data_IF_191847911976
#
_entry.id   IF_191847911976
#
_cell.length_a   1.000
_cell.length_b   1.000
_cell.length_c   1.000
_cell.angle_alpha   90.00
_cell.angle_beta   90.00
_cell.angle_gamma   90.00
#
_symmetry.space_group_name_H-M   'P 1'
#
loop_
_entity.id
_entity.type
_entity.pdbx_description
1 polymer ?
#
# COMPACT_ATOMS: atom_id res chain seq x y z
N UNK A 1 13.13 -27.15 -21.02
CA UNK A 1 12.53 -26.16 -20.14
C UNK A 1 11.60 -25.61 -20.58
N UNK A 2 10.21 -25.78 -19.36
CA UNK A 2 8.98 -25.06 -19.84
C UNK A 2 9.35 -23.48 -20.35
N UNK A 3 8.77 -22.56 -20.64
CA UNK A 3 8.98 -21.56 -21.10
C UNK A 3 7.22 -20.99 -20.35
N UNK A 4 7.57 -19.57 -19.80
CA UNK A 4 6.34 -18.55 -19.50
C UNK A 4 5.99 -18.34 -21.15
N UNK A 5 3.95 -18.42 -20.82
CA UNK A 5 3.29 -18.45 -21.40
C UNK A 5 2.24 -17.45 -21.06
N UNK A 6 2.09 -16.49 -21.40
CA UNK A 6 0.96 -15.49 -21.51
C UNK A 6 -0.17 -15.52 -22.04
N UNK A 7 -0.16 -16.34 -22.91
CA UNK A 7 -1.89 -17.05 -23.43
C UNK A 7 -2.51 -17.84 -22.74
N UNK A 8 -1.58 -18.44 -21.48
CA UNK A 8 -2.31 -19.32 -20.60
C UNK A 8 -2.57 -18.57 -19.04
N UNK A 9 -2.39 -17.27 -19.06
CA UNK A 9 -2.35 -16.74 -18.14
C UNK A 9 -3.84 -16.79 -17.45
N UNK A 10 -4.46 -17.29 -16.06
CA UNK A 10 -5.24 -17.72 -15.29
C UNK A 10 -5.25 -16.76 -14.12
N UNK A 11 -6.58 -15.96 -14.00
CA UNK A 11 -6.80 -15.18 -12.69
C UNK A 11 -8.38 -15.15 -12.44
N UNK A 12 -8.72 -16.21 -12.79
CA UNK A 12 -10.42 -16.48 -12.60
C UNK A 12 -10.67 -16.44 -11.02
N UNK A 13 -9.81 -16.84 -10.53
CA UNK A 13 -9.89 -17.10 -9.08
C UNK A 13 -9.64 -15.60 -8.37
N UNK A 14 -9.13 -15.05 -8.90
CA UNK A 14 -9.06 -13.27 -8.16
C UNK A 14 -10.15 -12.39 -8.55
N UNK A 15 -10.74 -12.51 -6.92
CA UNK A 15 -12.03 -11.68 -7.24
C UNK A 15 -11.53 -10.23 -6.38
N UNK A 16 -11.49 -9.37 -7.27
CA UNK A 16 -10.73 -7.74 -7.03
C UNK A 16 -11.96 -6.87 -5.92
N UNK A 17 -13.21 -7.29 -5.70
CA UNK A 17 -14.33 -7.08 -5.35
C UNK A 17 -15.06 -5.77 -5.87
N UNK A 18 -15.81 -4.88 -5.29
CA UNK A 18 -16.48 -3.77 -6.15
C UNK A 18 -17.34 -4.36 -7.10
N UNK A 19 -18.02 -3.86 -7.64
CA UNK A 19 -19.27 -4.29 -9.02
C UNK A 19 -17.95 -3.53 -10.08
N UNK A 20 -18.25 -3.88 -11.10
CA UNK A 20 -17.79 -3.23 -12.59
C UNK A 20 -17.81 -2.05 -12.71
N UNK A 21 -19.60 -1.18 -12.66
CA UNK A 21 -19.59 -0.19 -12.67
C UNK A 21 -18.99 0.77 -11.20
N UNK A 22 -18.78 0.44 -10.30
CA UNK A 22 -18.17 0.54 -9.32
C UNK A 22 -16.54 0.89 -9.10
N UNK A 23 -15.69 -0.25 -9.80
CA UNK A 23 -14.43 0.25 -10.11
C UNK A 23 -14.36 1.28 -11.98
N UNK A 24 -15.07 1.48 -12.18
CA UNK A 24 -14.91 2.34 -13.42
C UNK A 24 -15.03 3.79 -12.97
N UNK A 25 -16.23 4.20 -12.13
CA UNK A 25 -16.32 5.11 -11.43
C UNK A 25 -15.00 5.85 -10.55
N UNK A 26 -14.67 4.78 -9.40
CA UNK A 26 -13.38 4.91 -9.01
C UNK A 26 -12.37 4.96 -9.29
N UNK A 27 -12.02 4.64 -10.99
CA UNK A 27 -10.82 4.94 -11.71
C UNK A 27 -11.00 6.45 -12.43
N UNK A 28 -11.68 6.98 -12.19
CA UNK A 28 -12.14 8.42 -12.89
C UNK A 28 -12.17 9.23 -11.74
N UNK A 29 -12.97 9.12 -10.22
CA UNK A 29 -12.60 9.94 -8.94
C UNK A 29 -11.49 9.87 -8.24
N UNK A 30 -10.09 8.39 -8.53
CA UNK A 30 -8.94 8.38 -8.60
C UNK A 30 -7.94 9.04 -9.00
N UNK A 31 -8.30 9.14 -10.53
CA UNK A 31 -7.72 10.35 -11.41
C UNK A 31 -7.86 11.84 -10.93
N UNK A 32 -9.35 12.44 -11.08
CA UNK A 32 -9.45 13.37 -10.66
C UNK A 32 -9.27 14.17 -9.43
N UNK A 33 -9.72 13.65 -8.21
CA UNK A 33 -9.01 13.73 -6.98
C UNK A 33 -7.99 13.51 -6.01
N UNK A 34 -7.27 12.12 -6.70
CA UNK A 34 -5.86 11.65 -5.90
C UNK A 34 -5.08 11.59 -7.02
N UNK A 35 -4.60 11.12 -7.74
CA UNK A 35 -3.77 11.63 -9.18
C UNK A 35 -3.46 12.92 -9.37
N UNK A 36 -4.69 13.95 -9.39
CA UNK A 36 -4.17 15.50 -9.84
C UNK A 36 -3.50 15.97 -8.68
N UNK A 37 -2.10 16.74 -8.91
CA UNK A 37 -1.43 17.14 -8.45
C UNK A 37 -2.22 18.40 -8.11
N UNK A 38 -2.90 19.13 -8.91
CA UNK A 38 -3.90 20.65 -8.61
C UNK A 38 -4.78 20.55 -7.03
N UNK A 39 -5.18 18.92 -6.33
CA UNK A 39 -5.45 18.83 -5.28
C UNK A 39 -5.01 18.71 -4.03
N UNK A 40 -5.05 19.74 -3.16
CA UNK A 40 -4.55 19.57 -2.11
C UNK A 40 -5.30 18.91 -1.15
N UNK A 41 -6.39 19.33 -1.16
CA UNK A 41 -7.47 18.93 -0.19
C UNK A 41 -7.56 17.80 0.25
N UNK A 42 -7.07 16.99 1.60
CA UNK A 42 -6.96 15.48 2.37
C UNK A 42 -9.02 15.50 2.30
N UNK A 43 -9.42 16.34 2.40
CA UNK A 43 -10.68 15.91 3.02
C UNK A 43 -12.19 15.19 2.16
N UNK A 44 -11.49 15.89 0.87
CA UNK A 44 -11.67 15.70 -0.29
C UNK A 44 -11.65 13.89 -0.82
N UNK A 45 -10.88 14.05 -0.62
CA UNK A 45 -9.87 12.26 -0.70
C UNK A 45 -10.24 11.01 0.24
N UNK A 46 -10.68 11.86 1.07
CA UNK A 46 -11.31 11.11 2.33
C UNK A 46 -12.63 11.02 2.09
N UNK A 47 -13.45 12.16 1.97
CA UNK A 47 -14.84 11.35 1.61
C UNK A 47 -14.95 10.76 0.28
N UNK A 48 -14.44 10.46 -0.43
CA UNK A 48 -14.46 9.74 -1.92
C UNK A 48 -14.13 8.46 -0.84
N UNK A 49 -12.85 8.12 -0.52
CA UNK A 49 -12.35 6.94 0.29
C UNK A 49 -14.16 6.07 0.80
N UNK A 50 -14.40 7.10 1.69
CA UNK A 50 -15.61 6.31 2.26
C UNK A 50 -16.57 6.57 1.90
N UNK A 51 -16.74 7.04 0.58
CA UNK A 51 -17.80 6.59 0.03
C UNK A 51 -17.36 5.17 -0.76
N UNK A 52 -16.66 5.08 -1.47
CA UNK A 52 -15.93 3.88 -1.67
C UNK A 52 -15.56 2.62 -0.98
N UNK A 53 -15.82 2.64 0.05
CA UNK A 53 -16.04 2.16 1.53
C UNK A 53 -14.83 1.26 1.94
N UNK A 54 -13.91 2.55 1.74
CA UNK A 54 -12.91 2.03 2.55
C UNK A 54 -12.89 2.56 4.51
N UNK A 55 -12.45 2.21 5.27
CA UNK A 55 -12.59 2.99 6.99
C UNK A 55 -11.40 3.78 6.50
N UNK A 56 -11.90 4.87 7.30
CA UNK A 56 -10.90 6.14 7.19
C UNK A 56 -10.77 6.37 8.92
N UNK A 57 -9.71 6.46 9.36
CA UNK A 57 -10.22 7.50 11.02
C UNK A 57 -9.55 9.08 10.89
N UNK A 58 -9.27 9.57 12.12
CA UNK A 58 -9.92 10.86 12.06
C UNK A 58 -7.96 11.29 12.06
N UNK A 59 -8.12 12.63 11.36
CA UNK A 59 -6.99 13.13 11.17
C UNK A 59 -5.75 12.55 10.27
N UNK A 60 -6.46 12.31 9.35
CA UNK A 60 -5.57 11.36 8.31
C UNK A 60 -5.65 12.36 7.10
N UNK A 61 -4.28 12.31 6.70
CA UNK A 61 -3.15 13.25 5.58
C UNK A 61 -3.04 12.46 4.67
N UNK A 62 -3.47 13.33 3.02
CA UNK A 62 -2.97 12.66 1.88
C UNK A 62 -3.14 13.28 1.02
N UNK A 63 -2.09 13.69 0.48
CA UNK A 63 -1.28 14.49 -0.34
C UNK A 63 -1.47 14.37 -1.71
N UNK A 64 -1.04 15.19 -2.70
CA UNK A 64 -1.25 15.02 -3.64
C UNK A 64 -0.79 14.08 -4.64
N UNK A 65 -1.53 13.50 -5.77
CA UNK A 65 -0.50 12.54 -6.79
C UNK A 65 -0.56 10.97 -6.00
N UNK A 66 -1.13 11.39 -5.06
CA UNK A 66 -1.29 9.42 -4.68
C UNK A 66 -2.45 8.75 -5.33
N UNK A 67 -1.53 7.37 -5.62
CA UNK A 67 -2.75 6.36 -6.36
C UNK A 67 -3.31 5.47 -5.32
N UNK A 68 -4.79 4.83 -5.41
CA UNK A 68 -5.22 3.47 -4.37
C UNK A 68 -6.18 2.71 -5.63
N UNK A 69 -6.01 1.54 -5.60
CA UNK A 69 -6.33 0.49 -6.58
C UNK A 69 -8.08 0.19 -6.35
N UNK A 70 -7.77 0.24 -5.04
CA UNK A 70 -9.27 -0.69 -4.33
C UNK A 70 -9.91 0.10 -2.98
N UNK A 71 -10.20 1.16 -3.17
CA UNK A 71 -11.11 1.79 -1.43
C UNK A 71 -11.54 0.68 -0.91
N UNK A 72 -12.54 -0.03 -0.83
CA UNK A 72 -12.94 -1.38 -0.13
C UNK A 72 -12.24 -2.20 0.17
N UNK A 73 -10.94 -2.44 -0.30
CA UNK A 73 -9.35 -2.99 0.23
C UNK A 73 -9.10 -2.18 1.29
N UNK A 74 -9.12 -0.75 1.69
CA UNK A 74 -8.56 -0.03 2.80
C UNK A 74 -9.13 0.20 3.80
N UNK A 75 -7.69 -0.45 5.16
CA UNK A 75 -8.28 0.07 6.07
C UNK A 75 -6.81 1.51 6.69
N UNK A 76 -7.53 2.71 7.35
CA UNK A 76 -6.80 3.36 7.07
C UNK A 76 -7.10 4.05 9.26
N UNK A 77 -6.23 4.04 10.13
CA UNK A 77 -6.02 3.82 11.44
C UNK A 77 -6.39 6.26 11.46
N UNK A 78 -6.24 6.13 12.77
CA UNK A 78 -6.27 7.91 12.89
C UNK A 78 -4.47 8.34 12.86
N UNK A 79 -4.83 9.42 12.60
CA UNK A 79 -3.24 10.53 12.58
C UNK A 79 -2.29 9.78 11.44
N UNK A 80 -2.96 9.30 10.46
CA UNK A 80 -2.15 8.49 9.35
C UNK A 80 -1.55 10.01 8.51
N UNK A 81 -0.21 10.14 8.38
CA UNK A 81 0.55 10.76 6.49
C UNK A 81 0.79 10.02 5.67
N UNK A 82 -0.15 10.37 4.33
CA UNK A 82 0.22 9.71 3.36
C UNK A 82 0.93 11.08 2.36
N UNK A 83 2.40 10.28 2.31
CA UNK A 83 3.29 11.27 1.04
C UNK A 83 2.25 11.28 -0.43
N UNK A 84 3.52 12.25 -0.87
CA UNK A 84 2.88 12.74 -2.50
C UNK A 84 3.44 11.50 -3.32
N UNK A 85 2.82 10.86 -4.59
CA UNK A 85 2.67 9.93 -5.19
C UNK A 85 3.13 8.67 -4.68
N UNK A 86 2.26 8.37 -3.33
CA UNK A 86 2.22 6.97 -2.79
C UNK A 86 1.30 6.19 -3.68
N UNK A 87 1.86 5.02 -4.08
CA UNK A 87 0.78 3.73 -4.93
C UNK A 87 0.89 2.94 -3.71
N UNK A 88 -0.71 2.34 -3.42
CA UNK A 88 -1.40 1.58 -2.75
C UNK A 88 -2.08 0.51 -3.78
N UNK A 89 -1.23 0.16 -4.32
CA UNK A 89 -1.57 -1.38 -4.98
C UNK A 89 -2.56 -2.89 -4.25
N UNK A 90 -3.42 -2.11 -3.83
CA UNK A 90 -4.13 -2.75 -2.95
C UNK A 90 -5.32 -3.86 -3.27
N UNK A 91 -4.33 -4.66 -4.45
CA UNK A 91 -5.09 -5.92 -4.97
C UNK A 91 -5.25 -6.77 -4.00
N UNK A 92 -5.06 -7.31 -2.94
CA UNK A 92 -5.49 -7.46 -1.39
C UNK A 92 -5.90 -6.43 -0.68
N UNK A 93 -6.27 -6.80 0.79
CA UNK A 93 -6.11 -6.16 1.74
C UNK A 93 -4.45 -5.26 2.37
N UNK A 94 -5.41 -3.93 2.73
CA UNK A 94 -4.59 -2.85 3.20
C UNK A 94 -4.83 -2.46 4.23
N UNK A 95 -4.31 -2.98 5.50
CA UNK A 95 -4.42 -2.27 6.66
C UNK A 95 -3.37 -1.07 7.12
N UNK A 96 -3.78 -0.22 7.61
CA UNK A 96 -2.79 0.92 7.67
C UNK A 96 -3.44 1.24 9.31
N UNK A 97 -2.64 0.92 10.31
CA UNK A 97 -2.61 1.66 11.49
C UNK A 97 -2.52 3.18 11.78
N UNK A 98 -2.75 3.08 13.49
CA UNK A 98 -2.67 4.44 14.19
C UNK A 98 -1.28 5.26 13.63
N UNK A 99 -1.54 6.31 13.75
CA UNK A 99 -0.12 6.95 13.64
C UNK A 99 1.34 6.55 12.81
N UNK A 100 0.57 6.12 11.77
CA UNK A 100 1.59 5.65 10.52
C UNK A 100 1.99 6.87 9.66
N UNK A 101 3.12 7.00 9.19
CA UNK A 101 3.66 7.22 8.36
C UNK A 101 4.24 6.91 6.86
N UNK A 102 3.42 7.22 5.75
CA UNK A 102 4.28 6.29 4.17
C UNK A 102 4.80 7.82 3.61
N UNK A 103 6.22 7.95 3.69
CA UNK A 103 6.35 8.68 2.78
C UNK A 103 6.46 8.76 1.63
N UNK A 104 6.93 9.93 0.51
CA UNK A 104 6.68 10.45 -0.76
C UNK A 104 7.57 9.24 -1.40
N UNK A 105 6.65 9.08 -2.33
CA UNK A 105 6.88 8.21 -3.81
C UNK A 105 6.64 6.46 -3.05
N UNK A 106 6.32 5.98 -2.10
CA UNK A 106 6.69 4.73 -1.57
C UNK A 106 5.38 3.67 -1.93
N UNK A 107 5.60 2.47 -1.92
CA UNK A 107 4.56 1.49 -3.34
C UNK A 107 4.35 0.27 -2.15
N UNK A 108 3.40 0.52 -1.67
CA UNK A 108 2.75 -0.75 -1.48
C UNK A 108 1.93 -1.76 -1.95
N UNK A 109 2.63 -3.06 -2.51
CA UNK A 109 2.44 -3.66 -3.42
C UNK A 109 1.96 -5.27 -2.80
N UNK A 110 0.05 -5.48 -3.49
CA UNK A 110 -0.30 -6.43 -2.98
C UNK A 110 0.01 -7.56 -3.58
N UNK A 111 0.17 -6.90 -4.98
CA UNK A 111 0.07 -7.84 -6.32
C UNK A 111 1.65 -8.49 -6.77
N UNK A 112 1.84 -9.40 -7.09
CA UNK A 112 3.10 -10.29 -7.55
C UNK A 112 2.47 -11.36 -9.10
N UNK A 113 3.30 -12.15 -9.68
CA UNK A 113 3.17 -12.89 -10.26
C UNK A 113 3.95 -14.40 -10.14
N UNK A 114 3.11 -15.78 -10.37
CA UNK A 114 4.06 -16.88 -9.53
C UNK A 114 4.91 -17.07 -11.03
N UNK A 115 6.46 -16.65 -10.35
CA UNK A 115 7.11 -16.71 -11.75
C UNK A 115 7.82 -18.39 -11.62
N UNK A 116 7.12 -19.14 -10.75
CA UNK A 116 7.71 -20.68 -11.00
C UNK A 116 6.60 -21.24 -11.22
N UNK A 117 5.79 -20.76 -12.42
CA UNK A 117 4.75 -21.21 -13.58
C UNK A 117 5.00 -20.67 -14.71
N UNK A 118 5.07 -21.54 -15.91
CA UNK A 118 4.27 -20.98 -17.24
C UNK A 118 3.71 -20.03 -17.47
N UNK A 119 2.41 -20.02 -16.54
CA UNK A 119 1.20 -19.27 -17.05
C UNK A 119 1.46 -17.82 -15.91
N UNK A 120 2.43 -17.76 -15.75
CA UNK A 120 2.75 -16.22 -14.59
C UNK A 120 1.45 -16.08 -14.03
N UNK A 121 0.95 -16.69 -13.34
CA UNK A 121 -0.39 -16.38 -12.80
C UNK A 121 -0.18 -15.44 -11.41
N UNK A 122 -1.49 -14.32 -11.39
CA UNK A 122 -1.81 -13.53 -10.50
C UNK A 122 -1.19 -14.07 -8.94
N UNK A 123 -0.43 -13.87 -8.02
CA UNK A 123 -0.60 -14.06 -6.65
C UNK A 123 -0.64 -12.67 -6.19
N UNK A 124 -1.02 -12.75 -4.97
CA UNK A 124 -1.45 -11.77 -3.83
C UNK A 124 -1.71 -11.83 -2.46
N UNK A 125 -1.10 -10.44 -1.92
CA UNK A 125 -0.71 -10.66 -0.32
C UNK A 125 -1.12 -9.38 0.14
N UNK A 126 -1.77 -9.50 1.21
CA UNK A 126 -2.09 -8.70 2.55
C UNK A 126 -1.05 -8.18 2.88
N UNK A 127 -0.96 -6.39 3.10
CA UNK A 127 0.16 -5.87 3.79
C UNK A 127 -0.64 -4.99 5.53
N UNK A 128 -0.24 -5.28 5.97
CA UNK A 128 -0.79 -4.55 6.89
C UNK A 128 0.99 -4.02 7.56
N UNK A 129 0.22 -2.23 8.28
CA UNK A 129 1.47 -1.69 8.83
C UNK A 129 0.64 -1.12 10.36
N UNK A 130 1.93 -1.65 11.33
CA UNK A 130 0.85 -1.83 12.76
C UNK A 130 1.06 -0.03 13.53
N UNK A 131 0.81 0.28 14.62
CA UNK A 131 0.76 1.25 15.25
C UNK A 131 2.22 1.77 14.83
N UNK A 132 2.38 3.40 14.42
CA UNK A 132 3.80 3.57 14.52
C UNK A 132 4.55 3.48 13.11
N UNK A 133 4.43 2.76 12.53
CA UNK A 133 5.09 1.73 11.22
C UNK A 133 5.58 3.42 10.79
N UNK A 134 6.93 3.61 9.98
CA UNK A 134 7.02 4.66 8.91
C UNK A 134 7.77 3.61 8.15
N UNK A 135 7.33 4.33 6.86
CA UNK A 135 7.66 3.78 5.71
C UNK A 135 8.58 4.48 4.40
N UNK A 136 9.62 4.69 4.61
CA UNK A 136 10.52 5.68 4.12
C UNK A 136 10.19 6.06 2.51
N UNK A 137 10.48 7.17 1.97
CA UNK A 137 10.46 7.52 0.55
C UNK A 137 10.97 6.92 0.00
N UNK A 138 10.21 6.70 -1.35
CA UNK A 138 10.51 5.57 -2.31
C UNK A 138 10.50 4.42 -1.86
N UNK A 139 10.31 3.77 -0.95
CA UNK A 139 10.44 2.15 0.01
C UNK A 139 9.41 1.20 -0.77
N UNK A 140 9.43 0.35 -0.78
CA UNK A 140 8.21 -0.95 -1.25
C UNK A 140 8.31 -1.91 -0.15
N UNK A 141 6.71 -1.67 -0.06
CA UNK A 141 6.46 -2.74 0.82
C UNK A 141 5.83 -4.30 0.20
N UNK A 142 6.42 -5.08 -0.01
CA UNK A 142 6.37 -6.47 -1.23
C UNK A 142 4.81 -7.12 -0.47
N UNK A 143 4.41 -8.28 -1.60
CA UNK A 143 2.88 -8.47 -0.97
C UNK A 143 3.33 -9.41 0.21
N UNK A 144 1.82 -9.37 1.31
CA UNK A 144 1.99 -10.42 2.60
C UNK A 144 2.90 -9.87 3.78
N UNK A 145 3.47 -8.73 3.70
CA UNK A 145 4.44 -8.08 4.59
C UNK A 145 3.75 -7.63 5.59
N UNK A 146 3.63 -7.57 6.56
CA UNK A 146 3.19 -6.73 7.89
C UNK A 146 4.91 -6.50 8.38
N UNK A 147 4.41 -4.99 8.78
CA UNK A 147 5.09 -3.97 9.36
C UNK A 147 4.86 -4.11 11.03
N UNK A 148 5.56 -4.92 11.54
CA UNK A 148 5.02 -4.07 13.39
C UNK A 148 5.57 -3.01 13.75
N UNK A 149 4.59 -3.01 14.66
CA UNK A 149 4.59 -1.46 15.92
C UNK A 149 5.75 -0.41 15.72
N UNK A 150 5.66 0.33 15.05
CA UNK A 150 6.77 1.17 15.22
C UNK A 150 8.48 0.86 14.58
N UNK A 151 8.03 -0.22 13.36
CA UNK A 151 8.95 -0.26 12.85
C UNK A 151 9.34 0.59 11.38
N UNK A 152 10.68 0.60 11.12
CA UNK A 152 10.96 1.63 10.40
C UNK A 152 11.52 1.11 8.79
N UNK A 153 11.00 1.48 7.91
CA UNK A 153 11.40 1.18 6.90
C UNK A 153 12.06 2.12 5.80
N UNK A 154 13.37 2.73 5.97
CA UNK A 154 14.12 3.56 5.88
C UNK A 154 14.11 4.05 3.88
N UNK A 155 14.13 5.16 3.92
CA UNK A 155 14.53 5.91 2.51
C UNK A 155 14.97 4.39 1.53
N UNK A 156 14.26 4.45 0.45
CA UNK A 156 14.94 3.56 -0.91
C UNK A 156 14.97 1.67 -0.26
N UNK A 157 14.27 1.35 0.80
CA UNK A 157 14.43 -0.04 0.74
C UNK A 157 13.21 -0.46 0.05
N UNK A 158 13.34 -2.21 0.35
CA UNK A 158 12.27 -2.91 -0.04
C UNK A 158 12.35 -4.45 0.69
N UNK A 159 11.14 -4.30 1.30
CA UNK A 159 10.63 -5.04 2.47
C UNK A 159 10.49 -6.34 1.51
N UNK A 160 11.10 -7.19 2.18
CA UNK A 160 10.35 -8.67 1.28
C UNK A 160 10.26 -9.63 2.51
N UNK A 161 10.65 -9.08 3.28
CA UNK A 161 10.07 -10.18 5.18
C UNK A 161 9.42 -9.38 6.13
N UNK A 162 8.57 -9.48 7.13
CA UNK A 162 7.88 -9.21 8.41
C UNK A 162 9.11 -8.10 8.65
N UNK A 163 8.53 -6.89 9.33
CA UNK A 163 9.36 -6.20 10.10
C UNK A 163 9.50 -6.08 11.41
N UNK A 164 9.88 -6.68 12.28
CA UNK A 164 10.29 -6.68 14.05
C UNK A 164 9.43 -5.37 14.36
N UNK A 165 8.75 -5.40 15.66
CA UNK A 165 8.86 -4.02 16.64
C UNK A 165 9.86 -3.29 16.94
N UNK A 166 9.85 -1.87 16.55
CA UNK A 166 10.43 -1.20 16.78
C UNK A 166 12.32 -1.56 16.35
N UNK A 167 12.32 -1.73 15.29
CA UNK A 167 13.42 -1.74 14.65
C UNK A 167 13.93 -1.55 13.32
N UNK A 168 14.62 -1.10 13.08
CA UNK A 168 15.10 -0.12 11.72
C UNK A 168 15.65 -1.22 10.56
N UNK A 169 15.14 -0.78 9.24
CA UNK A 169 15.25 -1.71 8.52
C UNK A 169 15.54 -1.43 6.95
N UNK A 170 16.90 -1.31 6.28
CA UNK A 170 17.97 -0.33 5.25
C UNK A 170 18.23 -1.61 4.17
N UNK A 171 17.78 -1.22 3.17
CA UNK A 171 18.81 -1.45 1.75
C UNK A 171 17.52 -2.66 1.26
N UNK A 172 17.90 -3.07 -0.25
CA UNK A 172 17.15 -3.84 -1.07
C UNK A 172 18.22 -5.55 -0.90
N UNK A 173 17.31 -6.58 -0.26
CA UNK A 173 16.70 -6.72 0.51
C UNK A 173 17.00 -5.95 1.70
N UNK A 174 16.23 -5.26 1.95
CA UNK A 174 15.58 -4.54 3.18
C UNK A 174 16.16 -5.37 4.97
N UNK A 175 17.35 -5.13 5.54
CA UNK A 175 17.60 -6.18 6.93
C UNK A 175 17.63 -5.63 7.90
N UNK A 176 17.81 -5.84 8.72
CA UNK A 176 18.04 -5.09 10.52
C UNK A 176 18.73 -4.46 10.75
N UNK A 177 18.81 -3.05 10.29
CA UNK A 177 20.26 -2.52 10.87
C UNK A 177 20.42 -2.43 12.61
N UNK A 178 19.37 -1.72 13.38
CA UNK A 178 19.41 -1.58 14.82
C UNK A 178 17.53 -1.00 15.34
N UNK A 179 17.91 -1.23 16.48
CA UNK A 179 17.07 -0.64 17.29
C UNK A 179 16.37 0.60 16.92
N UNK A 180 14.98 0.94 17.55
CA UNK A 180 14.51 2.26 17.36
C UNK A 180 14.27 2.46 18.54
N UNK A 181 15.06 3.89 19.24
CA UNK A 181 14.54 4.16 20.24
C UNK A 181 13.94 5.58 20.19
N UNK A 182 12.73 6.05 20.97
CA UNK A 182 11.49 6.59 20.94
C UNK A 182 12.43 7.78 22.25
N UNK A 183 12.69 8.54 22.48
CA UNK A 183 12.92 9.54 23.61
C UNK A 183 12.24 10.80 23.15
N UNK A 184 11.66 11.44 24.42
CA UNK A 184 10.86 12.67 24.96
C UNK A 184 12.02 13.76 25.13
#
# INVERSE_FOLDING_TARGET
>A
MEKTDLSKFDNSWYKPGGTAVKRILWYFINVLFFQNPYNPFSSLKIFWLKIFGAKVGKGVVIKPSVNIKYPWRLKIGNYVWIGEKVWIDNLADVEIGDNVSISQGAMLLCGNHNYKKATFDLITGKIKLEEGVWIGAKSIVSPGITCKSHSILVVNSVATKKLKEYTIYQGNPAVEVRKREITE
#
